data_IF_869630665142
#
_entry.id   IF_869630665142
#
_cell.length_a   1.000
_cell.length_b   1.000
_cell.length_c   1.000
_cell.angle_alpha   90.00
_cell.angle_beta   90.00
_cell.angle_gamma   90.00
#
_symmetry.space_group_name_H-M   'P 1'
#
loop_
_entity.id
_entity.type
_entity.pdbx_description
1 polymer ?
#
# COMPACT_ATOMS: atom_id res chain seq x y z
N UNK A 1 -13.03 -8.92 0.47
CA UNK A 1 -12.56 -7.84 0.66
C UNK A 1 -11.19 -7.33 1.65
N UNK A 2 -10.23 -7.02 0.03
CA UNK A 2 -9.41 -6.60 0.77
C UNK A 2 -9.00 -5.57 2.03
N UNK A 3 -7.96 -5.27 2.50
CA UNK A 3 -7.73 -4.32 3.65
C UNK A 3 -6.16 -4.03 3.80
N UNK A 4 -6.07 -2.99 3.42
CA UNK A 4 -4.31 -1.96 3.13
C UNK A 4 -4.59 -0.64 4.09
N UNK A 5 -3.01 -0.92 4.55
CA UNK A 5 -3.12 0.48 5.72
C UNK A 5 -1.86 0.66 5.36
N UNK A 6 -1.15 1.78 5.44
CA UNK A 6 0.17 2.25 5.32
C UNK A 6 0.18 3.89 6.47
N UNK A 7 1.67 4.10 6.72
CA UNK A 7 1.74 5.21 6.90
C UNK A 7 3.42 5.61 7.33
N UNK A 8 3.68 6.83 6.96
CA UNK A 8 5.44 7.49 7.05
C UNK A 8 5.96 7.46 8.16
N UNK A 9 6.53 7.02 9.44
CA UNK A 9 7.38 7.70 10.47
C UNK A 9 8.44 8.60 9.99
N UNK A 10 9.60 8.52 10.74
CA UNK A 10 10.58 9.86 10.43
C UNK A 10 11.52 9.43 9.20
N UNK A 11 12.10 8.27 9.23
CA UNK A 11 12.85 7.94 8.15
C UNK A 11 12.30 6.29 7.29
N UNK A 12 11.09 6.47 7.50
CA UNK A 12 10.61 4.96 7.08
C UNK A 12 9.32 5.04 6.26
N UNK A 13 8.54 4.50 5.59
CA UNK A 13 7.65 4.08 5.21
C UNK A 13 6.66 2.94 5.19
N UNK A 14 5.87 2.55 6.18
CA UNK A 14 5.28 1.10 6.20
C UNK A 14 3.48 1.32 5.44
N UNK A 15 3.77 -0.61 5.03
CA UNK A 15 2.76 -0.16 4.08
C UNK A 15 1.83 -2.48 4.43
N UNK A 16 1.45 -2.52 4.56
CA UNK A 16 0.52 -3.67 4.90
C UNK A 16 -1.03 -4.21 4.36
N UNK A 17 -1.09 -5.03 3.86
CA UNK A 17 -2.12 -5.61 3.36
C UNK A 17 -2.71 -7.25 4.16
N UNK A 18 -3.88 -7.79 4.25
CA UNK A 18 -4.70 -8.54 4.56
C UNK A 18 -4.01 -9.74 3.62
N UNK A 19 -3.99 -11.08 3.84
CA UNK A 19 -3.48 -12.11 3.11
C UNK A 19 -4.45 -13.07 2.40
N UNK A 20 -5.80 -12.54 2.41
CA UNK A 20 -6.71 -13.58 2.22
C UNK A 20 -6.89 -13.18 0.40
N UNK A 21 -6.77 -14.02 0.29
CA UNK A 21 -7.75 -14.72 -1.43
C UNK A 21 -8.63 -15.63 -1.35
N UNK A 22 -10.13 -14.87 -1.14
CA UNK A 22 -11.25 -15.54 -1.18
C UNK A 22 -12.60 -14.73 -2.16
N UNK A 23 -13.49 -15.75 -2.39
CA UNK A 23 -14.14 -15.31 -3.22
C UNK A 23 -15.95 -16.01 -2.90
N UNK A 24 -16.54 -15.35 -2.95
CA UNK A 24 -17.90 -15.81 -2.25
C UNK A 24 -17.51 -15.80 -0.63
N UNK A 25 -18.11 -17.05 -0.38
CA UNK A 25 -17.68 -17.57 1.57
C UNK A 25 -16.92 -18.90 1.54
N UNK A 26 -15.70 -18.51 0.38
CA UNK A 26 -14.50 -19.25 0.37
C UNK A 26 -13.61 -18.48 0.36
N UNK A 27 -12.31 -19.04 1.44
CA UNK A 27 -11.16 -18.68 0.97
C UNK A 27 -9.98 -19.84 0.16
N UNK A 28 -9.41 -18.95 -0.30
CA UNK A 28 -8.41 -20.13 -1.34
C UNK A 28 -7.34 -19.77 -0.98
N UNK A 29 -7.13 -19.21 -0.27
CA UNK A 29 -5.48 -18.62 0.08
C UNK A 29 -5.40 -17.57 1.11
N UNK A 30 -4.35 -18.08 2.28
CA UNK A 30 -4.07 -16.80 3.61
C UNK A 30 -3.31 -16.17 3.33
N UNK A 31 -1.90 -16.66 2.10
CA UNK A 31 -0.76 -16.06 1.85
C UNK A 31 -0.77 -15.10 0.74
N UNK A 32 -1.61 -14.60 0.29
CA UNK A 32 -1.16 -13.74 -1.15
C UNK A 32 -1.01 -12.59 -0.66
N UNK A 33 0.08 -12.26 -1.51
CA UNK A 33 0.84 -11.12 -1.04
C UNK A 33 0.33 -9.52 -1.85
N UNK A 34 -0.51 -8.69 -1.43
CA UNK A 34 -1.19 -7.76 -2.07
C UNK A 34 -0.11 -6.59 -2.04
N UNK A 35 1.36 -6.19 -2.23
CA UNK A 35 2.55 -5.29 -2.54
C UNK A 35 3.22 -5.77 -3.28
N UNK A 36 3.33 -5.19 -4.05
CA UNK A 36 4.03 -4.57 -5.00
C UNK A 36 5.24 -3.88 -4.82
N UNK A 37 6.40 -4.59 -4.81
CA UNK A 37 8.03 -4.06 -5.42
C UNK A 37 7.86 -3.34 -6.63
N UNK A 38 7.68 -1.98 -6.78
CA UNK A 38 7.63 -1.26 -8.18
C UNK A 38 9.27 -0.90 -8.59
N UNK A 39 9.66 -0.74 -7.42
CA UNK A 39 11.35 -0.11 -7.51
C UNK A 39 12.15 -0.38 -6.44
N UNK A 40 13.55 -0.46 -6.06
CA UNK A 40 14.00 -1.03 -5.08
C UNK A 40 13.63 -0.11 -3.41
N UNK A 41 13.10 1.17 -3.73
CA UNK A 41 12.52 2.14 -3.19
C UNK A 41 11.10 2.51 -2.80
N UNK A 42 10.19 1.56 -3.83
CA UNK A 42 8.79 1.98 -3.59
C UNK A 42 7.89 1.04 -3.98
N UNK A 43 6.66 0.41 -2.79
CA UNK A 43 5.71 -0.41 -3.14
C UNK A 43 4.29 0.04 -3.57
N UNK A 44 3.99 -0.62 -4.05
CA UNK A 44 2.37 -0.40 -4.15
C UNK A 44 1.10 -1.73 -3.55
N UNK A 45 0.94 -1.33 -2.91
CA UNK A 45 -0.25 -2.26 -2.23
C UNK A 45 -1.55 -1.84 -2.84
N UNK A 46 -2.38 -2.93 -3.62
CA UNK A 46 -3.79 -3.15 -4.48
C UNK A 46 -4.48 -3.65 -3.90
N UNK A 47 -5.41 -3.15 -3.61
CA UNK A 47 -6.45 -4.34 -3.51
C UNK A 47 -7.91 -4.25 -4.61
N UNK A 48 -9.16 -4.51 -4.34
CA UNK A 48 -9.60 -4.84 -5.47
C UNK A 48 -10.75 -5.69 -5.87
N UNK A 49 -10.77 -5.04 -7.41
CA UNK A 49 -11.32 -6.68 -8.42
C UNK A 49 -9.76 -7.56 -8.57
N UNK A 50 -10.36 -9.05 -8.39
CA UNK A 50 -8.69 -9.63 -8.56
C UNK A 50 -8.07 -9.86 -9.99
N UNK A 51 -8.74 -9.72 -10.96
CA UNK A 51 -7.97 -9.39 -12.27
C UNK A 51 -7.02 -8.02 -12.17
N UNK A 52 -7.42 -7.20 -12.16
CA UNK A 52 -6.56 -5.80 -11.96
C UNK A 52 -6.18 -5.30 -11.00
N UNK A 53 -6.18 -6.24 -9.73
CA UNK A 53 -5.11 -5.84 -9.20
C UNK A 53 -3.77 -6.92 -9.33
N UNK A 54 -3.90 -7.63 -10.69
CA UNK A 54 -2.51 -8.20 -11.24
C UNK A 54 -2.06 -7.57 -12.40
N UNK A 55 -3.21 -7.09 -13.20
CA UNK A 55 -2.66 -6.17 -14.35
C UNK A 55 -2.46 -5.23 -14.31
N UNK A 56 -2.75 -4.23 -13.74
CA UNK A 56 -2.68 -2.82 -13.52
C UNK A 56 -1.53 -2.39 -12.44
N UNK A 57 -1.06 -3.15 -11.23
CA UNK A 57 0.27 -2.81 -10.58
C UNK A 57 1.70 -3.47 -11.68
N UNK A 58 1.55 -4.41 -11.85
CA UNK A 58 2.17 -5.09 -13.44
C UNK A 58 2.48 -4.22 -14.87
N UNK A 59 1.61 -3.74 -15.33
CA UNK A 59 1.95 -2.71 -15.98
C UNK A 59 2.51 -1.61 -15.82
N UNK A 60 2.29 -0.93 -14.29
CA UNK A 60 3.20 0.35 -13.74
C UNK A 60 4.36 -0.21 -13.52
N UNK A 61 4.54 -0.91 -13.15
CA UNK A 61 5.69 -1.72 -12.75
C UNK A 61 6.96 -1.79 -14.12
N UNK A 62 6.45 -2.12 -14.68
CA UNK A 62 6.81 -2.80 -16.32
C UNK A 62 7.04 -0.91 -17.03
N UNK A 63 6.09 -0.45 -16.54
CA UNK A 63 6.52 1.07 -17.70
C UNK A 63 7.54 2.23 -16.70
N UNK A 64 7.66 1.46 -15.16
CA UNK A 64 8.03 2.83 -14.87
C UNK A 64 9.79 1.99 -15.08
N UNK A 65 10.07 1.00 -15.07
CA UNK A 65 11.35 0.17 -15.28
C UNK A 65 12.15 0.89 -16.64
N UNK A 66 10.91 0.66 -17.68
CA UNK A 66 11.41 1.27 -18.97
C UNK A 66 11.74 2.62 -18.91
N UNK A 67 10.89 3.71 -18.33
CA UNK A 67 11.43 4.54 -18.14
C UNK A 67 12.61 5.00 -17.45
N UNK A 68 12.98 4.05 -16.68
CA UNK A 68 14.52 4.22 -15.84
C UNK A 68 15.38 3.40 -17.17
N UNK A 69 14.84 2.72 -17.86
CA UNK A 69 16.12 2.00 -19.09
C UNK A 69 16.42 3.50 -19.97
N UNK A 70 15.17 4.02 -20.54
CA UNK A 70 15.47 5.00 -21.67
C UNK A 70 16.20 6.05 -20.88
N UNK A 71 15.75 6.88 -19.88
CA UNK A 71 16.00 7.87 -19.43
C UNK A 71 17.65 7.66 -18.50
N UNK A 72 18.22 6.57 -17.72
CA UNK A 72 18.41 6.35 -16.91
C UNK A 72 18.48 6.88 -15.35
N UNK A 73 17.59 7.13 -14.98
CA UNK A 73 17.19 7.77 -13.72
C UNK A 73 15.70 7.31 -13.67
N UNK A 74 15.40 7.27 -11.87
CA UNK A 74 13.89 6.64 -11.77
C UNK A 74 13.06 7.91 -11.50
N UNK A 75 11.84 6.97 -11.13
CA UNK A 75 10.92 8.42 -10.91
C UNK A 75 11.04 8.47 -9.58
N UNK A 76 10.77 9.69 -9.27
CA UNK A 76 10.19 10.27 -7.25
C UNK A 76 8.74 9.39 -7.49
N UNK A 77 8.83 9.07 -5.91
CA UNK A 77 7.68 8.42 -5.62
C UNK A 77 6.32 9.41 -5.84
N UNK A 78 6.60 10.73 -5.95
CA UNK A 78 5.79 11.77 -6.50
C UNK A 78 5.75 11.90 -7.51
N UNK A 79 6.44 11.32 -8.57
CA UNK A 79 6.10 11.41 -10.44
C UNK A 79 5.40 10.05 -10.41
N UNK A 80 6.29 9.23 -9.79
CA UNK A 80 5.30 7.94 -9.87
C UNK A 80 4.21 7.74 -9.49
N UNK A 81 3.34 8.43 -8.06
CA UNK A 81 2.13 8.94 -7.59
C UNK A 81 1.06 9.15 -9.15
N UNK A 82 1.81 10.50 -9.69
CA UNK A 82 1.31 11.14 -10.79
C UNK A 82 1.08 10.42 -11.84
N UNK A 83 2.07 9.63 -12.42
CA UNK A 83 2.21 8.31 -13.50
C UNK A 83 1.35 7.46 -13.62
N UNK A 84 0.70 7.19 -11.96
CA UNK A 84 -0.06 5.82 -11.73
C UNK A 84 -1.84 7.00 -12.12
N UNK A 85 -1.65 7.78 -11.24
CA UNK A 85 -2.97 8.59 -11.56
C UNK A 85 -3.44 9.37 -12.64
N UNK A 86 -2.42 9.28 -13.67
CA UNK A 86 -2.68 9.79 -15.47
C UNK A 86 -3.20 8.65 -15.78
N UNK A 87 -2.76 7.56 -15.57
CA UNK A 87 -2.67 6.55 -16.36
C UNK A 87 -4.56 5.62 -16.21
N UNK A 88 -4.59 5.98 -14.11
CA UNK A 88 -6.11 5.88 -14.19
C UNK A 88 -7.25 6.44 -14.51
N UNK A 89 -6.91 7.87 -14.73
CA UNK A 89 -7.63 9.15 -15.54
C UNK A 89 -7.89 8.80 -16.70
N UNK A 90 -6.87 8.70 -17.52
CA UNK A 90 -6.83 8.24 -18.59
C UNK A 90 -8.00 7.40 -19.49
N UNK A 91 -8.12 5.94 -18.51
CA UNK A 91 -8.85 4.66 -18.63
C UNK A 91 -10.15 4.37 -17.72
N UNK A 92 -10.41 5.85 -17.14
CA UNK A 92 -11.65 5.65 -15.83
C UNK A 92 -13.03 5.52 -17.06
N UNK A 93 -12.52 6.36 -18.44
CA UNK A 93 -13.89 6.28 -18.91
C UNK A 93 -13.98 5.58 -20.25
N UNK A 94 -12.95 4.51 -20.11
CA UNK A 94 -12.77 3.70 -21.51
C UNK A 94 -12.93 1.87 -21.61
N UNK A 95 -11.68 2.06 -20.22
CA UNK A 95 -11.59 0.70 -19.32
C UNK A 95 -10.96 0.45 -18.31
N UNK A 96 -12.02 0.70 -17.27
CA UNK A 96 -11.59 1.68 -16.05
C UNK A 96 -11.08 0.09 -15.26
N UNK A 97 -10.47 0.34 -14.34
CA UNK A 97 -9.99 -1.02 -13.88
C UNK A 97 -10.88 -0.27 -12.19
N UNK A 98 -11.16 -1.55 -11.46
CA UNK A 98 -11.93 -1.47 -10.02
C UNK A 98 -10.90 -1.83 -8.68
N UNK A 99 -9.38 -0.57 -8.45
CA UNK A 99 -8.84 -1.50 -7.72
C UNK A 99 -8.41 0.48 -7.00
N UNK A 100 -8.28 -0.28 -5.50
CA UNK A 100 -7.35 1.07 -4.82
C UNK A 100 -6.15 0.78 -4.41
N UNK A 101 -5.31 1.54 -4.13
CA UNK A 101 -4.17 1.72 -4.10
C UNK A 101 -3.23 2.54 -3.07
N UNK A 102 -2.37 2.30 -2.21
CA UNK A 102 -1.89 2.58 -1.49
C UNK A 102 -0.16 2.79 -2.13
N UNK A 103 0.43 3.91 -2.04
CA UNK A 103 1.82 3.77 -3.08
C UNK A 103 2.54 4.44 -1.66
N UNK A 104 3.57 3.87 -1.47
CA UNK A 104 4.75 4.49 -0.63
C UNK A 104 5.92 4.55 -1.41
N UNK A 105 6.40 4.73 -0.71
CA UNK A 105 8.40 4.78 -1.33
C UNK A 105 9.22 6.18 -0.42
N UNK A 106 10.26 6.05 -0.18
CA UNK A 106 11.29 6.73 0.05
C UNK A 106 12.32 7.52 -1.27
N UNK A 107 12.35 8.68 -1.23
CA UNK A 107 12.77 9.51 -2.31
C UNK A 107 14.61 10.01 -0.99
N UNK A 108 15.63 10.41 -1.83
CA UNK A 108 16.72 11.14 -1.20
C UNK A 108 16.26 12.25 -1.52
N UNK A 109 16.72 13.14 0.47
CA UNK A 109 16.54 14.56 0.61
C UNK A 109 15.07 14.73 0.24
N UNK A 110 14.17 14.21 0.20
CA UNK A 110 12.82 14.28 0.80
C UNK A 110 11.88 13.07 1.69
N UNK A 111 13.13 12.21 1.63
CA UNK A 111 12.61 11.57 2.90
C UNK A 111 11.22 9.95 2.47
N UNK A 112 10.58 9.71 3.50
CA UNK A 112 9.49 8.81 3.14
C UNK A 112 8.31 9.76 2.81
N UNK A 113 7.16 9.16 1.85
CA UNK A 113 5.83 9.44 1.24
C UNK A 113 5.06 8.38 1.00
N UNK A 114 3.65 8.97 1.55
CA UNK A 114 2.47 8.14 1.28
C UNK A 114 1.48 8.60 0.54
N UNK A 115 1.09 7.78 -0.99
CA UNK A 115 -0.10 8.44 -1.76
C UNK A 115 -0.78 7.39 -1.56
N UNK A 116 -2.56 8.06 -1.20
CA UNK A 116 -3.66 7.53 -1.47
C UNK A 116 -4.39 7.43 -3.13
N UNK A 117 -4.67 6.92 -3.31
CA UNK A 117 -5.22 6.23 -4.79
C UNK A 117 -6.63 6.12 -5.04
N UNK A 118 -7.93 6.19 -4.90
CA UNK A 118 -8.92 5.46 -5.23
C UNK A 118 -8.91 5.24 -6.98
N UNK A 119 -10.06 3.94 -6.80
CA UNK A 119 -10.69 3.51 -7.97
C UNK A 119 -10.83 4.68 -9.40
N UNK A 120 -11.41 6.01 -8.64
CA UNK A 120 -11.94 6.90 -9.51
C UNK A 120 -10.73 8.04 -9.71
N UNK A 121 -9.36 7.38 -9.79
CA UNK A 121 -8.04 8.25 -10.14
C UNK A 121 -7.79 9.69 -9.32
N UNK A 122 -8.63 9.36 -7.82
CA UNK A 122 -7.95 10.20 -6.56
C UNK A 122 -7.19 10.25 -6.44
N UNK A 123 -6.28 11.39 -6.16
CA UNK A 123 -4.63 11.01 -5.38
C UNK A 123 -4.51 12.23 -4.19
N UNK A 124 -4.11 11.76 -3.36
CA UNK A 124 -3.82 12.52 -2.12
C UNK A 124 -2.25 12.09 -1.83
N UNK A 125 -1.69 12.97 -1.00
CA UNK A 125 -0.46 12.91 -0.38
C UNK A 125 -0.81 13.20 1.26
N UNK A 126 -0.25 11.60 1.88
CA UNK A 126 -1.16 11.61 3.20
C UNK A 126 -0.20 11.12 4.18
N UNK A 127 0.18 11.13 5.23
CA UNK A 127 1.02 10.81 6.53
C UNK A 127 0.81 9.24 6.86
N UNK A 128 -0.77 8.81 6.66
CA UNK A 128 -0.82 7.66 6.65
C UNK A 128 -2.50 7.59 6.09
N UNK A 129 -2.39 6.33 5.61
CA UNK A 129 -3.96 6.09 5.14
C UNK A 129 -4.68 4.10 5.11
N UNK A 130 -5.46 4.09 4.79
CA UNK A 130 -6.41 2.89 5.03
C UNK A 130 -7.23 2.75 3.54
N UNK A 131 -7.27 1.26 3.17
CA UNK A 131 -8.41 1.36 1.90
C UNK A 131 -9.07 -0.18 2.28
N UNK A 132 -10.32 -0.53 2.45
CA UNK A 132 -11.42 -1.29 2.63
C UNK A 132 -11.65 -1.08 3.75
N UNK A 133 -12.79 -2.01 4.04
CA UNK A 133 -13.71 -1.96 5.47
C UNK A 133 -12.81 -1.96 6.51
N UNK A 134 -11.79 -2.19 6.72
CA UNK A 134 -10.50 -2.70 7.96
C UNK A 134 -10.58 -1.28 8.79
N UNK A 135 -10.08 -0.07 7.18
CA UNK A 135 -9.73 1.15 7.74
C UNK A 135 -10.71 1.95 8.42
N UNK A 136 -11.90 1.65 8.53
CA UNK A 136 -13.03 2.11 9.36
C UNK A 136 -12.72 1.59 10.73
N UNK A 137 -11.77 0.65 11.31
CA UNK A 137 -11.74 0.26 12.84
C UNK A 137 -10.40 0.89 12.96
N UNK A 138 -9.67 1.36 12.28
CA UNK A 138 -8.48 1.28 12.15
C UNK A 138 -8.01 3.22 11.90
N UNK A 139 -8.42 3.65 11.62
CA UNK A 139 -8.61 5.57 10.77
C UNK A 139 -8.42 5.94 12.42
N UNK A 140 -9.52 6.01 13.35
CA UNK A 140 -8.88 6.56 14.75
C UNK A 140 -7.90 6.40 16.01
N UNK A 141 -7.25 4.79 15.13
CA UNK A 141 -5.99 4.57 16.17
C UNK A 141 -5.01 5.19 15.64
N UNK A 142 -5.01 5.29 14.26
CA UNK A 142 -4.00 6.27 13.24
C UNK A 142 -4.01 7.81 13.88
N UNK A 143 -5.21 8.33 13.89
CA UNK A 143 -5.65 10.08 14.53
C UNK A 143 -5.27 10.12 15.82
N UNK A 144 -4.96 8.89 16.59
CA UNK A 144 -4.97 9.16 18.38
C UNK A 144 -3.38 8.76 18.69
N UNK A 145 -2.66 8.13 18.02
CA UNK A 145 -1.18 7.26 18.08
C UNK A 145 -0.69 7.48 16.92
N UNK A 146 -0.69 7.99 15.90
CA UNK A 146 0.38 8.05 14.70
C UNK A 146 0.85 9.59 14.98
N UNK A 147 2.47 9.69 14.92
CA UNK A 147 3.09 11.14 14.80
C UNK A 147 4.57 10.52 13.74
N UNK A 148 4.96 12.03 13.10
CA UNK A 148 5.61 11.84 12.73
C UNK A 148 7.24 11.53 12.42
N UNK A 149 7.37 10.98 14.24
CA UNK A 149 8.53 10.95 14.73
C UNK A 149 8.46 9.27 15.49
N UNK A 150 7.40 9.04 14.84
CA UNK A 150 7.67 7.46 15.55
C UNK A 150 9.08 6.74 14.86
N UNK A 151 9.62 6.19 15.96
CA UNK A 151 10.35 4.80 15.49
C UNK A 151 9.80 3.56 14.64
N UNK A 152 10.69 2.97 14.00
CA UNK A 152 9.66 1.84 12.94
C UNK A 152 9.60 0.89 14.47
N UNK A 153 9.69 0.93 15.11
CA UNK A 153 8.97 -0.53 16.30
C UNK A 153 8.15 0.02 17.01
N UNK A 154 8.24 1.17 16.78
CA UNK A 154 6.62 2.27 17.82
C UNK A 154 5.53 2.41 16.52
N UNK A 155 6.08 2.23 15.17
CA UNK A 155 5.05 1.95 13.91
C UNK A 155 4.44 0.84 13.86
N UNK A 156 5.20 -0.57 14.12
CA UNK A 156 5.20 -1.45 14.17
C UNK A 156 3.99 -1.90 14.82
N UNK A 157 4.59 -1.47 16.25
CA UNK A 157 3.44 -1.66 17.16
C UNK A 157 1.92 -0.82 17.00
N UNK A 158 1.69 0.54 16.85
CA UNK A 158 0.65 0.79 15.81
C UNK A 158 0.07 0.00 15.25
N UNK A 159 0.73 -0.63 14.24
CA UNK A 159 0.15 -1.63 13.16
C UNK A 159 -0.54 -2.65 13.65
N UNK A 160 0.22 -3.35 14.94
CA UNK A 160 -0.21 -4.44 15.53
C UNK A 160 -1.65 -3.89 16.28
N UNK A 161 -1.87 -3.04 17.14
CA UNK A 161 -2.96 -2.47 17.04
C UNK A 161 -3.95 -2.45 16.47
N UNK A 162 -3.81 -2.03 15.56
CA UNK A 162 -4.57 -1.54 14.01
C UNK A 162 -4.71 -3.23 13.30
N UNK A 163 -3.99 -4.48 13.58
CA UNK A 163 -4.68 -5.39 13.26
C UNK A 163 -5.50 -6.10 14.07
N UNK A 164 -4.93 -5.90 15.56
CA UNK A 164 -5.95 -6.69 16.73
C UNK A 164 -7.36 -6.32 16.52
N UNK A 165 -7.65 -4.78 16.35
CA UNK A 165 -8.93 -4.19 16.53
C UNK A 165 -9.73 -5.03 15.22
N UNK A 166 -9.14 -5.03 13.92
CA UNK A 166 -10.09 -5.57 12.82
C UNK A 166 -10.12 -6.73 12.87
N UNK A 167 -9.10 -7.92 13.68
CA UNK A 167 -9.31 -9.69 14.27
C UNK A 167 -10.50 -9.27 15.00
N UNK A 168 -10.30 -8.69 15.85
CA UNK A 168 -11.38 -8.75 17.21
C UNK A 168 -13.08 -7.90 16.52
N UNK A 169 -13.04 -7.06 15.77
CA UNK A 169 -14.18 -6.58 15.42
C UNK A 169 -15.11 -6.87 13.83
N UNK A 170 -14.01 -6.81 13.27
CA UNK A 170 -14.60 -7.27 11.50
C UNK A 170 -15.03 -8.83 12.02
N UNK A 171 -15.72 -8.59 10.66
CA UNK A 171 -16.81 -9.95 10.21
C UNK A 171 -16.05 -10.85 9.64
N UNK A 172 -15.33 -10.48 8.58
CA UNK A 172 -14.46 -11.39 7.86
C UNK A 172 -13.01 -11.39 8.59
N UNK A 173 -12.98 -12.50 8.65
CA UNK A 173 -11.57 -13.20 9.56
C UNK A 173 -10.41 -12.94 8.63
N UNK A 174 -9.51 -12.32 9.14
CA UNK A 174 -8.25 -11.65 8.52
C UNK A 174 -7.00 -12.01 9.44
N UNK A 175 -6.52 -13.34 9.33
CA UNK A 175 -5.20 -14.02 10.32
C UNK A 175 -3.71 -13.59 9.69
N UNK A 176 -3.59 -13.47 8.63
CA UNK A 176 -2.79 -12.98 8.44
C UNK A 176 -2.37 -11.80 7.31
N UNK A 177 -1.27 -11.17 7.71
CA UNK A 177 -1.06 -9.78 6.99
C UNK A 177 0.79 -9.86 6.35
N UNK A 178 0.56 -9.28 5.19
CA UNK A 178 1.87 -9.11 4.73
C UNK A 178 2.55 -7.71 5.05
N UNK A 179 3.65 -7.62 5.60
CA UNK A 179 3.89 -6.28 6.45
C UNK A 179 5.34 -5.34 5.00
N UNK A 180 5.17 -4.88 4.37
CA UNK A 180 7.07 -4.55 3.96
C UNK A 180 7.10 -2.58 4.79
N UNK A 181 8.15 -2.73 4.62
CA UNK A 181 9.00 -1.32 5.21
C UNK A 181 9.85 -0.37 3.77
N UNK A 182 9.87 0.15 3.98
CA UNK A 182 10.86 1.00 2.67
C UNK A 182 11.72 2.48 3.73
N UNK A 183 13.07 2.57 3.76
CA UNK A 183 13.75 3.58 4.25
C UNK A 183 15.08 3.45 3.07
N UNK A 184 15.79 4.49 3.56
CA UNK A 184 16.77 4.69 2.45
C UNK A 184 18.02 3.30 2.45
N UNK A 185 17.87 2.47 2.83
CA UNK A 185 18.69 1.43 2.39
C UNK A 185 17.70 0.44 1.64
N UNK A 186 16.35 0.80 1.15
CA UNK A 186 15.52 0.04 -0.16
C UNK A 186 14.53 -0.94 0.70
N UNK A 187 13.52 -1.56 0.17
CA UNK A 187 12.48 -2.57 0.52
C UNK A 187 13.06 -3.15 1.42
N UNK A 188 12.05 -4.04 2.39
CA UNK A 188 12.14 -5.08 3.08
C UNK A 188 10.85 -5.60 3.51
N UNK A 189 10.62 -6.67 3.42
CA UNK A 189 9.24 -7.26 4.63
C UNK A 189 9.93 -7.90 5.64
N UNK A 190 8.75 -7.75 6.30
CA UNK A 190 8.92 -7.86 7.99
C UNK A 190 8.01 -8.77 8.72
N UNK A 191 8.71 -10.09 9.24
CA UNK A 191 7.67 -10.45 9.81
C UNK A 191 7.18 -10.38 10.94
N UNK A 192 5.87 -10.63 10.98
CA UNK A 192 4.69 -10.43 12.42
C UNK A 192 5.44 -11.56 13.17
N UNK A 193 5.82 -10.62 14.41
CA UNK A 193 5.88 -11.79 15.83
C UNK A 193 4.57 -11.95 16.19
N UNK A 194 4.27 -13.39 16.12
CA UNK A 194 2.89 -14.01 16.80
C UNK A 194 3.20 -14.45 18.30
#
# INVERSE_FOLDING_TARGET
MDFLIGFTGKDYAIIAADANAARSIMVYSQQLDKIRELDSHKLLAVGGDAADCIQEPEYIQKNMTLYAMRNGVQLTTHAAANYIRGEKSYNLRRAMSQVDMLLVGYDEGVGPSLYFLDYLASMQKLDYASHGYGGFFCNSLLDTHWRADLTEEQGLELLERCFKEVQTRFMISMPNFTIKVVDKNGVRTVERKS
#
